data_IF_405697489193
#
_entry.id   IF_405697489193
#
_cell.length_a   1.000
_cell.length_b   1.000
_cell.length_c   1.000
_cell.angle_alpha   90.00
_cell.angle_beta   90.00
_cell.angle_gamma   90.00
#
_symmetry.space_group_name_H-M   'P 1'
#
loop_
_entity.id
_entity.type
_entity.pdbx_description
1 polymer ?
#
# COMPACT_ATOMS: atom_id res chain seq x y z
N UNK A 1 -39.17 -38.03 2.51
CA UNK A 1 -39.04 -36.45 2.33
C UNK A 1 -37.89 -35.71 2.91
N UNK A 2 -37.42 -36.47 3.76
CA UNK A 2 -35.50 -36.11 4.14
C UNK A 2 -34.81 -36.02 2.89
N UNK A 3 -34.73 -36.61 1.84
CA UNK A 3 -34.01 -36.19 0.47
C UNK A 3 -34.40 -34.84 -0.38
N UNK A 4 -35.49 -34.59 -0.07
CA UNK A 4 -36.39 -33.43 -0.72
C UNK A 4 -35.57 -32.29 0.42
N UNK A 5 -35.73 -32.34 1.25
CA UNK A 5 -35.07 -31.43 2.21
C UNK A 5 -33.82 -30.97 2.41
N UNK A 6 -32.93 -32.27 2.14
CA UNK A 6 -31.75 -31.75 1.70
C UNK A 6 -31.32 -31.01 0.53
N UNK A 7 -31.87 -31.76 -0.60
CA UNK A 7 -32.11 -31.10 -1.75
C UNK A 7 -32.23 -29.55 -1.87
N UNK A 8 -33.35 -29.15 -1.17
CA UNK A 8 -33.54 -27.73 -1.07
C UNK A 8 -32.41 -27.03 -0.10
N UNK A 9 -32.59 -27.55 0.91
CA UNK A 9 -31.46 -26.93 1.55
C UNK A 9 -29.78 -26.52 0.61
N UNK A 10 -29.61 -27.43 -0.31
CA UNK A 10 -28.48 -27.47 -0.72
C UNK A 10 -28.55 -26.63 -1.78
N UNK A 11 -29.64 -26.21 -2.82
CA UNK A 11 -29.83 -25.30 -3.04
C UNK A 11 -29.96 -23.69 -3.01
N UNK A 12 -30.54 -23.76 -1.15
CA UNK A 12 -30.58 -22.40 -1.06
C UNK A 12 -29.19 -21.76 -0.53
N UNK A 13 -28.46 -23.19 0.20
CA UNK A 13 -26.97 -22.23 0.52
C UNK A 13 -26.29 -22.63 -0.82
N UNK A 14 -26.17 -22.71 -1.94
CA UNK A 14 -25.50 -22.23 -3.20
C UNK A 14 -25.96 -21.07 -3.44
N UNK A 15 -27.45 -20.64 -3.83
CA UNK A 15 -27.81 -19.52 -3.84
C UNK A 15 -27.70 -18.57 -2.92
N UNK A 16 -27.48 -18.70 -1.91
CA UNK A 16 -27.00 -17.71 -0.72
C UNK A 16 -25.43 -17.43 -1.08
N UNK A 17 -24.44 -18.40 -1.47
CA UNK A 17 -22.64 -18.67 -1.77
C UNK A 17 -22.87 -17.99 -3.26
N UNK A 18 -23.54 -17.90 -3.93
CA UNK A 18 -23.45 -17.33 -4.69
C UNK A 18 -23.54 -16.18 -4.86
N UNK A 19 -24.73 -15.13 -4.09
CA UNK A 19 -25.35 -14.06 -4.05
C UNK A 19 -23.99 -13.40 -3.56
N UNK A 20 -22.95 -13.75 -2.51
CA UNK A 20 -22.09 -13.42 -1.51
C UNK A 20 -20.77 -13.39 -2.41
N UNK A 21 -20.48 -14.60 -3.34
CA UNK A 21 -19.46 -14.48 -3.99
C UNK A 21 -19.88 -13.35 -5.34
N UNK A 22 -21.09 -13.10 -5.88
CA UNK A 22 -21.44 -12.25 -6.84
C UNK A 22 -21.04 -10.72 -5.95
N UNK A 23 -21.60 -10.54 -4.85
CA UNK A 23 -20.94 -9.27 -3.87
C UNK A 23 -19.76 -8.83 -4.06
N UNK A 24 -18.91 -10.11 -3.49
CA UNK A 24 -17.53 -9.93 -3.50
C UNK A 24 -16.83 -10.06 -4.58
N UNK A 25 -17.48 -10.07 -5.93
CA UNK A 25 -16.70 -10.25 -6.85
C UNK A 25 -17.22 -8.74 -7.68
N UNK A 26 -18.15 -7.90 -7.55
CA UNK A 26 -18.50 -6.60 -7.32
C UNK A 26 -18.24 -5.80 -6.84
N UNK A 27 -17.42 -5.93 -5.29
CA UNK A 27 -16.71 -5.06 -4.71
C UNK A 27 -15.57 -4.82 -5.03
N UNK A 28 -14.59 -6.21 -4.94
CA UNK A 28 -13.34 -6.75 -5.91
C UNK A 28 -13.39 -6.10 -7.69
N UNK A 29 -14.34 -5.61 -8.05
CA UNK A 29 -14.00 -5.69 -9.41
C UNK A 29 -14.76 -4.04 -9.48
N UNK A 30 -14.20 -2.83 -8.50
CA UNK A 30 -14.76 -1.65 -9.08
C UNK A 30 -14.49 -1.02 -9.88
N UNK A 31 -15.28 -0.18 -10.90
CA UNK A 31 -15.14 0.16 -11.58
C UNK A 31 -13.85 1.52 -10.80
N UNK A 32 -12.91 1.36 -11.56
CA UNK A 32 -11.91 2.60 -10.91
C UNK A 32 -11.35 2.95 -12.01
N UNK A 33 -11.60 4.83 -11.99
CA UNK A 33 -10.49 5.50 -13.27
C UNK A 33 -9.15 6.08 -12.80
N UNK A 34 -8.40 5.88 -13.30
CA UNK A 34 -7.28 5.83 -12.99
C UNK A 34 -6.65 7.66 -13.63
N UNK A 35 -6.04 8.49 -12.96
CA UNK A 35 -5.85 10.00 -13.53
C UNK A 35 -4.50 9.55 -13.63
N UNK A 36 -3.49 9.89 -14.72
CA UNK A 36 -2.52 10.28 -14.46
C UNK A 36 -1.62 11.72 -15.44
N UNK A 37 -0.63 11.93 -14.66
CA UNK A 37 -0.39 13.10 -15.42
C UNK A 37 0.39 13.01 -16.73
N UNK A 38 0.44 13.24 -18.01
CA UNK A 38 1.20 12.81 -18.74
C UNK A 38 2.56 13.69 -19.13
N UNK A 39 2.90 14.69 -18.19
CA UNK A 39 4.63 14.90 -17.97
C UNK A 39 5.01 14.66 -16.80
N UNK A 40 4.12 13.57 -16.28
CA UNK A 40 5.14 12.95 -14.56
C UNK A 40 5.20 14.26 -13.68
N UNK A 41 4.36 15.08 -13.63
CA UNK A 41 4.16 16.07 -12.41
C UNK A 41 2.80 15.76 -11.68
N UNK A 42 3.07 16.04 -10.55
CA UNK A 42 2.09 15.99 -9.36
C UNK A 42 0.74 16.46 -9.79
N UNK A 43 -0.36 16.16 -8.81
CA UNK A 43 -1.54 16.91 -9.34
C UNK A 43 -1.64 17.83 -7.77
N UNK A 44 -2.83 18.96 -8.11
CA UNK A 44 -2.61 19.57 -6.69
C UNK A 44 -4.22 18.58 -6.05
N UNK A 45 -3.55 18.31 -4.87
CA UNK A 45 -5.26 17.95 -4.52
C UNK A 45 -6.71 18.39 -4.42
N UNK A 46 -6.54 19.80 -4.55
CA UNK A 46 -7.78 20.40 -4.50
C UNK A 46 -7.97 20.29 -6.00
N UNK A 47 -7.79 20.08 -7.33
CA UNK A 47 -8.25 20.13 -8.52
C UNK A 47 -9.11 18.86 -8.30
N UNK A 48 -9.16 18.17 -7.46
CA UNK A 48 -10.34 17.16 -7.34
C UNK A 48 -11.03 17.02 -6.22
N UNK A 49 -11.06 17.79 -5.89
CA UNK A 49 -12.51 18.33 -4.49
C UNK A 49 -13.66 18.04 -5.11
N UNK A 50 -13.91 18.78 -6.31
CA UNK A 50 -15.23 18.62 -7.21
C UNK A 50 -15.58 16.77 -7.37
N UNK A 51 -15.11 16.39 -7.83
CA UNK A 51 -14.96 15.07 -8.37
C UNK A 51 -16.00 14.14 -6.88
N UNK A 52 -15.31 14.83 -5.50
CA UNK A 52 -15.82 13.66 -4.30
C UNK A 52 -17.50 13.85 -4.44
N UNK A 53 -18.11 15.09 -4.68
CA UNK A 53 -19.28 15.48 -4.63
C UNK A 53 -20.27 14.36 -5.87
N UNK A 54 -19.97 13.91 -6.86
CA UNK A 54 -20.30 13.01 -7.80
C UNK A 54 -21.09 11.51 -6.93
N UNK A 55 -22.34 11.53 -7.30
CA UNK A 55 -23.18 10.34 -6.76
C UNK A 55 -22.27 8.93 -6.91
N UNK A 56 -21.43 9.13 -7.99
CA UNK A 56 -21.35 7.84 -8.83
C UNK A 56 -19.65 7.46 -8.34
N UNK A 57 -19.30 8.75 -7.45
CA UNK A 57 -17.63 8.46 -6.95
C UNK A 57 -18.24 7.98 -5.66
N UNK A 58 -17.60 7.06 -5.64
CA UNK A 58 -17.63 6.29 -3.60
C UNK A 58 -16.58 6.42 -3.07
N UNK A 59 -15.19 6.79 -3.81
CA UNK A 59 -13.99 7.17 -2.96
C UNK A 59 -13.15 7.88 -4.11
N UNK A 60 -12.04 8.52 -3.72
CA UNK A 60 -10.75 9.01 -4.19
C UNK A 60 -9.79 8.37 -3.45
N UNK A 61 -8.82 7.46 -4.18
CA UNK A 61 -8.01 7.04 -3.66
C UNK A 61 -6.50 8.32 -3.98
N UNK A 62 -5.85 8.85 -3.15
CA UNK A 62 -4.81 9.56 -3.71
C UNK A 62 -3.69 8.45 -3.49
N UNK A 63 -2.59 8.49 -4.97
CA UNK A 63 -1.22 7.57 -4.84
C UNK A 63 -0.24 8.71 -4.70
N UNK A 64 0.90 8.56 -4.22
CA UNK A 64 2.26 8.96 -5.01
C UNK A 64 3.10 7.95 -4.50
N UNK A 65 4.49 7.48 -5.14
CA UNK A 65 5.22 6.96 -5.27
C UNK A 65 6.46 7.80 -5.51
N UNK A 66 7.16 7.50 -4.59
CA UNK A 66 8.48 8.43 -4.25
C UNK A 66 9.46 7.18 -3.75
N UNK A 67 10.76 8.22 -3.66
CA UNK A 67 12.04 6.89 -3.00
C UNK A 67 12.37 8.13 -1.66
N UNK A 68 12.54 7.27 -0.63
CA UNK A 68 12.75 7.60 0.61
C UNK A 68 14.46 6.83 1.24
N UNK A 69 15.62 7.91 2.46
CA UNK A 69 16.26 7.34 2.31
C UNK A 69 16.28 7.41 3.98
N UNK A 70 16.02 5.95 4.56
CA UNK A 70 16.32 5.65 6.21
C UNK A 70 17.28 6.54 6.49
N UNK A 71 17.16 6.79 7.82
CA UNK A 71 17.80 7.78 8.59
C UNK A 71 18.40 6.64 9.47
N UNK A 72 17.52 6.11 10.41
CA UNK A 72 17.59 5.34 11.64
C UNK A 72 17.31 3.72 11.60
N UNK A 73 17.31 3.35 10.45
CA UNK A 73 17.03 1.88 10.23
C UNK A 73 17.76 1.73 8.88
N UNK A 74 18.25 0.27 8.65
CA UNK A 74 18.55 -0.56 7.37
C UNK A 74 17.76 -1.12 6.81
N UNK A 75 18.11 -0.98 5.50
CA UNK A 75 17.17 -1.73 4.04
C UNK A 75 17.40 -3.15 4.14
N UNK A 76 16.40 -3.88 4.17
CA UNK A 76 16.19 -5.55 3.74
C UNK A 76 16.94 -5.42 2.55
N UNK A 77 17.88 -5.98 2.29
CA UNK A 77 18.38 -6.67 0.85
C UNK A 77 17.39 -7.26 0.60
N UNK A 78 17.25 -7.44 -1.03
CA UNK A 78 16.08 -8.39 -1.73
C UNK A 78 16.80 -10.22 -1.77
N UNK A 79 16.75 -10.89 -2.45
CA UNK A 79 17.60 -11.92 -3.06
C UNK A 79 18.51 -12.03 -4.20
N UNK A 80 18.18 -10.64 -5.21
CA UNK A 80 19.20 -10.30 -6.30
C UNK A 80 20.19 -9.54 -5.23
N UNK A 81 21.31 -9.65 -5.09
CA UNK A 81 22.27 -8.91 -4.69
C UNK A 81 23.20 -8.18 -5.70
N UNK A 82 22.72 -7.46 -5.83
CA UNK A 82 23.33 -5.90 -6.82
C UNK A 82 24.03 -5.22 -5.99
N UNK A 83 25.56 -5.57 -5.76
CA UNK A 83 26.13 -4.78 -4.86
C UNK A 83 27.26 -3.42 -5.75
N UNK A 84 26.24 -2.54 -5.52
CA UNK A 84 26.60 -1.32 -5.90
C UNK A 84 27.63 -0.45 -5.36
N UNK A 85 28.84 -0.98 -5.37
CA UNK A 85 30.08 -0.19 -4.65
C UNK A 85 29.81 1.12 -5.11
N UNK A 86 30.18 1.38 -6.38
CA UNK A 86 30.28 2.88 -6.96
C UNK A 86 29.00 3.51 -6.55
N UNK A 87 27.87 3.21 -5.63
CA UNK A 87 26.97 4.19 -5.32
C UNK A 87 27.41 4.83 -4.28
N UNK A 88 27.61 6.39 -4.25
CA UNK A 88 27.36 7.37 -3.44
C UNK A 88 26.70 7.10 -1.76
N UNK A 89 27.65 7.24 -0.97
CA UNK A 89 26.63 7.24 0.43
C UNK A 89 25.17 7.68 0.31
N UNK A 90 24.87 9.12 -0.71
CA UNK A 90 23.38 9.53 -0.39
C UNK A 90 22.55 8.41 -0.95
N UNK A 91 23.07 7.29 -1.85
CA UNK A 91 21.80 6.45 -2.84
C UNK A 91 21.82 5.43 -1.58
N UNK A 92 22.79 5.20 -0.25
CA UNK A 92 22.69 3.79 0.59
C UNK A 92 21.63 4.10 1.15
N UNK A 93 21.08 3.09 1.80
CA UNK A 93 19.64 2.91 2.26
C UNK A 93 18.28 3.61 1.77
N UNK A 94 18.30 3.81 0.75
CA UNK A 94 17.17 4.53 -0.38
C UNK A 94 16.09 2.82 -0.36
N UNK A 95 14.71 3.33 0.29
CA UNK A 95 14.04 2.22 0.05
C UNK A 95 12.77 2.82 -0.80
N UNK A 96 11.98 2.48 -1.60
CA UNK A 96 10.27 2.66 -2.61
C UNK A 96 9.26 3.52 -1.07
N UNK A 97 9.02 4.11 -1.32
CA UNK A 97 8.03 4.69 -0.74
C UNK A 97 6.99 4.89 -1.65
N UNK A 98 5.77 4.18 -1.47
CA UNK A 98 4.15 4.60 -1.78
C UNK A 98 3.13 5.03 -0.65
N UNK A 99 2.91 6.41 -0.68
CA UNK A 99 2.03 7.04 -0.14
C UNK A 99 0.57 6.85 -0.06
N UNK A 100 -0.56 6.53 0.27
CA UNK A 100 -2.00 6.57 -0.33
C UNK A 100 -2.64 6.82 1.16
N UNK A 101 -3.90 7.55 0.73
CA UNK A 101 -5.01 7.18 2.02
C UNK A 101 -5.49 6.60 2.35
N UNK A 102 -5.64 5.18 1.50
CA UNK A 102 -6.26 4.15 1.68
C UNK A 102 -5.75 2.46 1.26
N UNK A 103 -4.31 1.58 2.11
CA UNK A 103 -3.99 0.82 1.96
C UNK A 103 -5.03 -0.61 1.74
N UNK A 104 -6.21 -0.65 1.99
CA UNK A 104 -7.04 -1.60 1.73
C UNK A 104 -6.94 -1.84 -0.18
N UNK A 105 -7.56 -0.37 -0.29
CA UNK A 105 -7.64 -0.13 -2.01
C UNK A 105 -6.03 -1.01 -2.82
N UNK A 106 -5.35 -0.53 -2.32
CA UNK A 106 -4.09 -0.95 -2.99
C UNK A 106 -4.11 -2.51 -3.75
N UNK A 107 -3.62 -2.44 -4.60
CA UNK A 107 -3.99 -3.94 -5.71
C UNK A 107 -3.31 -5.08 -4.28
N UNK A 108 -1.50 -4.54 -4.32
CA UNK A 108 -0.81 -5.75 -3.47
C UNK A 108 -2.23 -6.45 -2.05
N UNK A 109 -2.82 -5.58 -1.04
CA UNK A 109 -3.54 -6.00 -0.04
C UNK A 109 -4.51 -6.38 -0.84
N UNK A 110 -5.67 -5.91 -1.30
CA UNK A 110 -7.13 -6.27 -2.36
C UNK A 110 -7.22 -8.37 -2.86
N UNK A 111 -5.97 -7.98 -3.59
CA UNK A 111 -5.57 -9.59 -3.86
C UNK A 111 -4.47 -9.93 -3.01
N UNK A 112 -4.41 -9.93 -1.63
CA UNK A 112 -4.15 -10.56 -0.65
C UNK A 112 -2.61 -11.03 -1.04
N UNK A 113 -2.10 -10.40 -2.14
CA UNK A 113 -0.24 -10.54 -1.80
C UNK A 113 0.59 -10.30 -0.55
N UNK A 114 -0.05 -9.02 -0.34
CA UNK A 114 0.33 -8.91 1.24
C UNK A 114 -0.73 -8.42 1.88
N UNK A 115 -0.49 -8.75 3.05
CA UNK A 115 -2.01 -9.43 4.65
C UNK A 115 -0.83 -8.66 5.82
N UNK A 116 -2.08 -7.75 6.62
CA UNK A 116 -1.89 -7.15 7.73
C UNK A 116 -1.56 -8.16 8.99
N UNK A 117 -0.31 -8.28 9.51
CA UNK A 117 -0.16 -9.34 10.70
C UNK A 117 -0.23 -8.88 12.06
N UNK A 118 -0.29 -7.31 12.28
CA UNK A 118 -0.17 -6.54 12.99
C UNK A 118 -0.66 -5.45 13.17
N UNK A 119 -1.44 -4.78 13.79
CA UNK A 119 -2.26 -3.12 13.76
C UNK A 119 -2.78 -3.17 12.65
N UNK A 120 -3.28 -1.87 11.81
CA UNK A 120 -3.95 -2.03 11.27
C UNK A 120 -3.48 -1.64 9.41
N UNK A 121 -4.48 -1.05 8.89
CA UNK A 121 -4.47 -0.59 7.37
C UNK A 121 -4.57 0.43 7.82
N UNK A 122 -3.83 1.24 7.01
CA UNK A 122 -3.55 3.32 6.75
C UNK A 122 -5.17 3.78 6.52
N UNK A 123 -5.91 4.72 6.94
CA UNK A 123 -7.32 5.04 6.44
C UNK A 123 -6.81 6.61 6.30
N UNK A 124 -7.79 7.52 6.23
CA UNK A 124 -7.86 8.81 5.25
C UNK A 124 -7.24 9.90 7.05
N UNK A 125 -7.73 9.31 7.70
CA UNK A 125 -7.59 9.91 9.42
C UNK A 125 -6.16 9.86 9.97
N UNK A 126 -5.67 8.85 9.43
CA UNK A 126 -3.75 8.51 9.49
C UNK A 126 -3.02 9.24 9.34
N UNK A 127 -2.65 10.65 10.50
CA UNK A 127 -1.69 11.64 9.36
C UNK A 127 -0.18 10.84 10.33
N UNK A 128 0.92 10.99 9.41
CA UNK A 128 2.02 10.58 9.51
C UNK A 128 1.90 9.53 10.18
N UNK A 129 1.35 8.35 9.21
CA UNK A 129 1.70 7.28 9.77
C UNK A 129 2.02 5.47 8.53
N UNK A 130 2.92 4.76 8.99
CA UNK A 130 3.70 3.60 7.97
C UNK A 130 2.93 2.80 8.51
N UNK A 131 2.76 1.57 7.32
CA UNK A 131 2.59 0.15 7.45
C UNK A 131 3.94 -0.25 6.96
N UNK A 132 5.10 -1.16 7.59
CA UNK A 132 6.19 -1.94 7.27
C UNK A 132 6.42 -3.40 7.03
N UNK A 133 7.29 -3.89 6.08
CA UNK A 133 7.15 -5.34 5.99
C UNK A 133 7.82 -5.75 6.99
N UNK A 134 7.45 -7.06 7.47
CA UNK A 134 7.29 -7.81 8.91
C UNK A 134 9.03 -8.34 9.11
N UNK A 135 9.58 -8.59 7.61
CA UNK A 135 11.24 -8.53 7.59
C UNK A 135 12.58 -7.30 8.09
N UNK A 136 11.40 -6.00 7.44
CA UNK A 136 11.80 -4.58 7.61
C UNK A 136 11.87 -4.10 9.21
N UNK A 137 10.64 -4.65 9.83
CA UNK A 137 10.58 -4.56 11.52
C UNK A 137 11.59 -5.56 12.14
N UNK A 138 11.37 -6.53 12.19
CA UNK A 138 11.96 -7.59 12.40
C UNK A 138 13.57 -7.16 12.31
N UNK A 139 14.25 -6.88 11.30
CA UNK A 139 15.61 -6.66 10.73
C UNK A 139 16.20 -5.25 11.67
N UNK A 140 15.45 -4.45 11.83
CA UNK A 140 15.62 -3.56 12.61
C UNK A 140 15.13 -3.57 14.33
N UNK A 141 14.28 -4.23 14.77
CA UNK A 141 13.41 -4.20 15.53
C UNK A 141 12.42 -3.72 16.01
N UNK A 142 11.94 -3.21 15.38
CA UNK A 142 10.65 -2.15 15.15
C UNK A 142 9.48 -3.05 15.74
N UNK A 143 8.38 -2.24 16.59
CA UNK A 143 7.11 -2.73 16.71
C UNK A 143 6.13 -1.45 16.53
N UNK A 144 5.34 -2.10 16.94
CA UNK A 144 3.70 -1.15 16.89
C UNK A 144 3.69 0.08 17.78
N UNK A 145 3.71 0.98 16.88
CA UNK A 145 3.87 2.42 18.16
C UNK A 145 5.45 3.05 17.70
N UNK A 146 6.48 1.92 17.57
CA UNK A 146 7.69 2.99 17.22
C UNK A 146 7.55 3.73 16.16
N UNK A 147 9.00 4.84 15.93
CA UNK A 147 8.80 5.70 14.57
C UNK A 147 10.10 5.46 13.83
N UNK A 148 9.65 5.66 12.42
CA UNK A 148 10.95 5.35 11.21
C UNK A 148 10.75 7.02 10.83
N UNK A 149 12.47 6.80 10.78
CA UNK A 149 12.65 8.60 10.23
C UNK A 149 13.13 8.75 9.13
N UNK A 150 12.16 8.85 7.89
CA UNK A 150 12.46 9.25 6.65
C UNK A 150 12.62 10.40 5.81
N UNK A 151 14.20 10.66 5.46
CA UNK A 151 14.17 11.38 4.24
C UNK A 151 13.86 11.60 3.08
N UNK A 152 12.38 12.20 2.81
CA UNK A 152 11.72 11.98 1.08
C UNK A 152 13.61 12.61 0.14
N UNK A 153 13.20 12.13 -0.66
CA UNK A 153 13.97 12.13 -2.10
C UNK A 153 13.51 13.13 -3.20
N UNK A 154 13.34 14.29 -4.01
CA UNK A 154 13.40 14.63 -5.08
C UNK A 154 13.92 14.23 -6.04
N UNK A 155 13.93 13.79 -6.84
CA UNK A 155 14.71 13.08 -8.09
C UNK A 155 14.43 14.16 -8.68
N UNK A 156 13.67 15.03 -9.47
CA UNK A 156 13.84 16.03 -10.51
C UNK A 156 14.99 17.30 -9.53
N UNK A 157 14.37 17.94 -8.79
CA UNK A 157 15.05 19.10 -8.29
C UNK A 157 16.46 18.54 -7.24
N UNK A 158 16.85 17.60 -7.20
CA UNK A 158 18.43 17.06 -6.51
C UNK A 158 18.59 17.71 -5.16
N UNK A 159 17.36 17.74 -4.60
CA UNK A 159 17.27 18.19 -3.64
C UNK A 159 16.66 17.30 -2.64
N UNK A 160 17.34 17.53 -1.14
CA UNK A 160 16.63 16.50 -0.27
C UNK A 160 15.43 17.36 0.60
N UNK A 161 14.29 16.76 0.76
CA UNK A 161 13.29 17.06 1.38
C UNK A 161 13.36 16.95 3.09
N UNK A 162 12.60 17.67 3.77
CA UNK A 162 13.07 17.67 5.18
C UNK A 162 12.89 16.41 5.37
N UNK A 163 13.49 15.52 6.53
CA UNK A 163 13.53 14.69 7.26
C UNK A 163 12.07 14.27 7.68
N UNK A 164 11.36 13.47 7.77
CA UNK A 164 9.55 13.50 9.03
C UNK A 164 9.71 12.24 9.22
N UNK A 165 9.48 12.20 10.63
CA UNK A 165 8.84 10.74 11.39
C UNK A 165 7.96 10.10 11.01
N UNK A 166 7.10 9.06 10.90
CA UNK A 166 6.10 8.47 10.88
C UNK A 166 6.47 7.28 11.75
N UNK A 167 4.78 7.14 12.54
CA UNK A 167 4.28 6.15 13.65
C UNK A 167 4.33 4.84 12.61
N UNK A 168 4.54 3.72 13.13
CA UNK A 168 4.10 2.29 12.67
C UNK A 168 2.91 1.93 13.43
N UNK A 169 2.07 1.71 12.73
CA UNK A 169 0.82 1.45 12.60
C UNK A 169 -0.02 0.36 11.92
N UNK A 170 1.11 -0.62 11.47
CA UNK A 170 0.88 -1.99 10.85
C UNK A 170 2.31 -2.63 10.47
N UNK A 171 2.38 -3.71 10.54
CA UNK A 171 3.06 -4.86 10.43
C UNK A 171 2.38 -5.98 8.85
N UNK A 172 3.10 -6.18 7.76
CA UNK A 172 2.22 -6.51 6.72
C UNK A 172 3.53 -7.60 6.19
N UNK A 173 2.87 -8.97 5.82
CA UNK A 173 3.99 -9.81 5.35
C UNK A 173 3.24 -10.03 4.05
N UNK A 174 4.06 -11.02 3.23
CA UNK A 174 3.73 -11.13 1.46
C UNK A 174 4.95 -11.05 0.81
N UNK A 175 5.16 -12.07 -0.47
CA UNK A 175 5.99 -12.18 -1.37
C UNK A 175 6.93 -10.66 -1.55
N UNK A 176 7.83 -10.40 -1.04
CA UNK A 176 8.79 -8.94 -1.84
C UNK A 176 8.48 -8.85 -3.36
N UNK A 177 8.58 -7.86 -3.83
CA UNK A 177 8.34 -7.78 -5.38
C UNK A 177 10.01 -7.14 -5.21
N UNK A 178 11.05 -7.68 -5.78
CA UNK A 178 11.85 -6.87 -6.19
C UNK A 178 11.43 -6.27 -7.35
N UNK A 179 11.49 -4.83 -7.18
CA UNK A 179 11.83 -4.21 -8.39
C UNK A 179 13.00 -3.81 -9.14
N UNK A 180 13.67 -4.51 -10.38
CA UNK A 180 15.10 -4.02 -11.13
C UNK A 180 15.42 -2.76 -10.98
N UNK A 181 15.96 -2.26 -10.08
CA UNK A 181 16.59 -0.95 -10.05
C UNK A 181 18.01 -0.78 -10.78
N UNK A 182 18.08 -1.11 -12.30
CA UNK A 182 18.84 -1.06 -13.27
C UNK A 182 20.04 0.45 -13.09
#
# INVERSE_FOLDING_TARGET
>A
LTIVLSCLYSCLTIMKSSDEIEKALYESSNSSISITRKDCNYFNVNEFKDIEKLKEVEEIIMQYDGLAKLKDAKVVSGEQRINREDLSDEFKNVVSLEATNNTKRNILFSSRVFTIKEGKNIEENDKNSIIVHEEFAKKNNLKLGDEVNLELLDIEKSGRIKSHKFKIIGIFSGKKQETYTG
#
